data_IF_204034330477
#
_entry.id   IF_204034330477
#
_cell.length_a   1.000
_cell.length_b   1.000
_cell.length_c   1.000
_cell.angle_alpha   90.00
_cell.angle_beta   90.00
_cell.angle_gamma   90.00
#
_symmetry.space_group_name_H-M   'P 1'
#
loop_
_entity.id
_entity.type
_entity.pdbx_description
1 polymer ?
#
# COMPACT_ATOMS: atom_id res chain seq x y z
N UNK A 1 -28.35 -29.97 18.95
CA UNK A 1 -27.25 -28.93 18.74
C UNK A 1 -26.57 -29.56 18.54
N UNK A 2 -26.09 -29.22 16.98
CA UNK A 2 -25.10 -29.51 16.21
C UNK A 2 -23.64 -28.81 16.40
N UNK A 3 -22.62 -29.66 17.31
CA UNK A 3 -21.41 -29.15 17.54
C UNK A 3 -20.74 -29.05 16.31
N UNK A 4 -20.20 -27.93 15.73
CA UNK A 4 -19.54 -27.41 14.14
C UNK A 4 -18.28 -27.94 15.62
N UNK A 5 -17.42 -28.62 14.74
CA UNK A 5 -16.12 -29.05 15.52
C UNK A 5 -15.25 -27.45 14.92
N UNK A 6 -14.95 -26.78 16.37
CA UNK A 6 -14.70 -25.55 16.26
C UNK A 6 -13.35 -25.39 15.45
N UNK A 7 -12.28 -26.28 16.02
CA UNK A 7 -10.83 -26.71 16.02
C UNK A 7 -10.92 -26.94 14.75
N UNK A 8 -11.68 -27.80 13.79
CA UNK A 8 -11.25 -28.17 12.60
C UNK A 8 -11.35 -27.20 11.49
N UNK A 9 -12.71 -26.16 11.93
CA UNK A 9 -12.87 -24.81 11.29
C UNK A 9 -11.89 -23.78 11.38
N UNK A 10 -11.56 -23.56 12.37
CA UNK A 10 -10.13 -23.36 12.18
C UNK A 10 -8.95 -23.19 11.46
N UNK A 11 -8.86 -24.85 11.86
CA UNK A 11 -7.71 -25.46 10.91
C UNK A 11 -7.94 -24.61 9.53
N UNK A 12 -8.85 -25.09 8.99
CA UNK A 12 -9.49 -25.20 7.59
C UNK A 12 -9.73 -23.71 7.38
N UNK A 13 -9.78 -22.75 8.17
CA UNK A 13 -9.77 -21.52 7.68
C UNK A 13 -8.43 -20.51 7.82
N UNK A 14 -7.31 -21.06 8.65
CA UNK A 14 -6.04 -20.97 8.74
C UNK A 14 -5.40 -21.66 7.38
N UNK A 15 -5.80 -22.63 6.76
CA UNK A 15 -5.07 -23.22 5.50
C UNK A 15 -6.14 -22.12 4.65
N UNK A 16 -7.03 -21.61 4.32
CA UNK A 16 -7.53 -20.90 3.46
C UNK A 16 -6.64 -19.43 3.37
N UNK A 17 -6.71 -18.84 4.22
CA UNK A 17 -5.58 -17.37 4.79
C UNK A 17 -4.32 -17.49 3.91
N UNK A 18 -3.78 -18.50 4.24
CA UNK A 18 -2.55 -18.96 4.07
C UNK A 18 -2.02 -18.94 2.36
N UNK A 19 -3.57 -19.68 2.14
CA UNK A 19 -3.26 -19.72 0.48
C UNK A 19 -4.12 -18.43 -0.40
N UNK A 20 -4.61 -17.55 0.24
CA UNK A 20 -5.05 -16.47 -0.07
C UNK A 20 -3.30 -15.45 -0.22
N UNK A 21 -2.82 -15.49 0.98
CA UNK A 21 -1.68 -15.25 1.34
C UNK A 21 -0.60 -15.31 0.25
N UNK A 22 -0.43 -16.57 -0.18
CA UNK A 22 0.27 -16.79 -1.31
C UNK A 22 0.06 -16.46 -2.36
N UNK A 23 -1.15 -17.01 -2.89
CA UNK A 23 -1.63 -16.20 -4.02
C UNK A 23 -1.59 -14.86 -4.46
N UNK A 24 -1.69 -13.68 -3.29
CA UNK A 24 -1.54 -12.39 -3.26
C UNK A 24 -0.15 -12.37 -3.69
N UNK A 25 1.10 -12.98 -2.74
CA UNK A 25 2.72 -12.83 -3.16
C UNK A 25 2.43 -13.04 -4.56
N UNK A 26 2.38 -14.28 -5.17
CA UNK A 26 2.39 -14.75 -6.60
C UNK A 26 1.95 -13.72 -7.50
N UNK A 27 0.68 -12.88 -7.01
CA UNK A 27 -0.11 -12.00 -8.20
C UNK A 27 1.14 -10.26 -8.03
N UNK A 28 1.69 -10.50 -7.55
CA UNK A 28 2.65 -9.05 -7.21
C UNK A 28 3.20 -9.07 -9.01
N UNK A 29 3.04 -7.79 -9.36
CA UNK A 29 3.89 -7.35 -10.58
C UNK A 29 4.02 -5.78 -10.70
N UNK A 30 5.29 -5.39 -11.40
CA UNK A 30 5.75 -4.52 -11.96
C UNK A 30 5.50 -4.14 -13.25
N UNK A 31 5.03 -3.31 -13.82
CA UNK A 31 5.43 -2.63 -15.03
C UNK A 31 5.78 -0.94 -15.19
N UNK A 32 6.59 -0.64 -16.11
CA UNK A 32 7.29 0.64 -15.76
C UNK A 32 7.60 1.25 -17.13
N UNK A 33 6.94 2.38 -17.76
CA UNK A 33 7.26 2.45 -19.30
C UNK A 33 8.21 3.73 -19.57
N UNK A 34 9.19 4.13 -20.43
CA UNK A 34 9.60 5.96 -20.33
C UNK A 34 8.37 6.30 -21.48
N UNK A 35 8.14 7.54 -21.27
CA UNK A 35 6.52 8.50 -22.08
C UNK A 35 8.11 9.03 -23.17
N UNK A 36 9.22 8.86 -23.28
CA UNK A 36 10.25 9.23 -24.19
C UNK A 36 10.16 11.27 -23.83
N UNK A 37 9.36 11.59 -22.96
CA UNK A 37 9.49 12.86 -21.94
C UNK A 37 10.04 13.11 -20.65
N UNK A 38 10.86 12.23 -20.44
CA UNK A 38 11.42 12.56 -19.24
C UNK A 38 10.58 12.07 -17.95
N UNK A 39 9.30 10.77 -18.46
CA UNK A 39 8.82 10.61 -17.03
C UNK A 39 8.82 9.45 -17.43
N UNK A 40 8.58 8.85 -16.27
CA UNK A 40 8.68 7.08 -16.41
C UNK A 40 7.12 6.91 -15.92
N UNK A 41 5.99 5.90 -16.15
CA UNK A 41 4.62 5.63 -15.84
C UNK A 41 5.12 4.52 -15.35
N UNK A 42 4.71 4.15 -13.94
CA UNK A 42 4.69 2.95 -13.60
C UNK A 42 2.97 2.41 -13.23
N UNK A 43 3.20 0.73 -12.99
CA UNK A 43 1.60 -0.01 -12.30
C UNK A 43 2.41 -0.91 -11.64
N UNK A 44 2.39 -1.22 -10.20
CA UNK A 44 2.38 -2.27 -9.44
C UNK A 44 0.97 -3.10 -8.79
N UNK A 45 1.45 -4.18 -8.73
CA UNK A 45 0.21 -5.14 -7.93
C UNK A 45 1.14 -5.21 -6.47
N UNK A 46 0.91 -5.16 -5.59
CA UNK A 46 1.18 -5.56 -4.25
C UNK A 46 0.20 -6.49 -3.37
N UNK A 47 0.34 -7.22 -2.25
CA UNK A 47 0.21 -7.96 -1.24
C UNK A 47 -0.85 -6.87 -0.47
N UNK A 48 -1.61 -6.75 0.25
CA UNK A 48 -2.21 -5.72 1.33
C UNK A 48 -1.09 -5.20 2.06
N UNK A 49 -0.64 -5.76 2.88
CA UNK A 49 0.24 -5.64 3.44
C UNK A 49 1.71 -4.63 2.73
N UNK A 50 2.19 -5.29 2.27
CA UNK A 50 3.11 -4.69 1.18
C UNK A 50 2.63 -2.83 0.93
N UNK A 51 1.21 -3.34 0.15
CA UNK A 51 0.55 -1.69 -0.45
C UNK A 51 0.52 -1.18 0.99
N UNK A 52 -0.04 -1.17 2.36
CA UNK A 52 -0.13 -0.64 3.44
C UNK A 52 0.72 -0.06 3.95
N UNK A 53 1.90 -0.54 4.26
CA UNK A 53 3.06 -0.02 4.42
C UNK A 53 3.99 0.62 3.58
N UNK A 54 3.49 0.21 1.88
CA UNK A 54 4.02 1.82 1.21
C UNK A 54 3.69 2.87 0.88
N UNK A 55 1.96 3.23 1.21
CA UNK A 55 1.14 4.06 1.07
C UNK A 55 1.39 4.86 2.88
N UNK A 56 1.61 3.69 3.52
CA UNK A 56 2.49 4.40 4.97
C UNK A 56 3.89 5.31 4.75
N UNK A 57 4.62 5.16 4.35
CA UNK A 57 6.00 5.46 4.02
C UNK A 57 5.79 6.72 3.18
N UNK A 58 5.11 6.84 1.94
CA UNK A 58 5.17 7.84 1.04
C UNK A 58 4.18 8.87 2.40
N UNK A 59 3.22 8.41 2.54
CA UNK A 59 2.69 9.64 3.80
C UNK A 59 3.07 10.59 4.64
N UNK A 60 4.05 9.41 5.15
CA UNK A 60 4.80 10.32 6.09
C UNK A 60 5.49 11.30 5.56
N UNK A 61 6.43 11.04 4.22
CA UNK A 61 6.93 11.97 3.37
C UNK A 61 6.15 13.33 2.78
N UNK A 62 4.86 12.92 2.70
CA UNK A 62 3.95 13.77 2.14
C UNK A 62 3.85 14.95 2.92
N UNK A 63 2.60 14.66 4.20
CA UNK A 63 2.33 15.22 5.44
C UNK A 63 3.03 14.89 6.73
N UNK A 64 4.00 15.65 6.70
CA UNK A 64 4.75 15.78 8.42
C UNK A 64 3.41 16.20 8.86
N UNK A 65 3.93 15.81 10.24
CA UNK A 65 2.92 16.34 11.24
C UNK A 65 2.74 17.83 11.49
N UNK A 66 4.09 18.44 11.53
CA UNK A 66 3.96 20.04 12.19
C UNK A 66 3.68 20.23 10.99
N UNK A 67 3.57 20.39 9.95
CA UNK A 67 2.84 20.74 8.45
C UNK A 67 1.56 20.81 7.90
N UNK A 68 0.69 19.68 8.51
CA UNK A 68 -0.99 19.62 7.94
C UNK A 68 -1.11 20.21 8.81
N UNK A 69 -0.95 21.10 9.95
CA UNK A 69 -1.85 21.33 10.91
C UNK A 69 -1.80 23.18 10.77
N UNK A 70 -0.98 23.53 10.05
CA UNK A 70 -1.06 25.34 9.94
C UNK A 70 -1.32 25.69 9.13
N UNK A 71 -3.16 25.32 8.74
CA UNK A 71 -3.90 26.44 7.49
C UNK A 71 -5.02 26.37 8.24
N UNK A 72 -5.82 27.44 7.86
CA UNK A 72 -7.56 27.71 8.51
C UNK A 72 -8.03 27.05 8.05
N UNK A 73 -8.02 25.80 7.31
CA UNK A 73 -8.55 24.49 6.57
C UNK A 73 -8.26 23.48 7.42
N UNK A 74 -7.88 22.80 8.50
CA UNK A 74 -7.18 21.74 8.89
C UNK A 74 -6.25 20.52 8.21
N UNK A 75 -6.59 19.33 8.83
CA UNK A 75 -5.64 18.65 8.12
C UNK A 75 -6.22 18.50 6.97
N UNK A 76 -5.22 19.18 5.46
CA UNK A 76 -5.67 18.36 4.20
C UNK A 76 -4.74 17.20 3.74
N UNK A 77 -5.49 16.19 3.43
CA UNK A 77 -4.66 15.24 2.53
C UNK A 77 -4.11 15.89 1.43
N UNK A 78 -2.73 15.55 1.30
CA UNK A 78 -1.78 15.68 0.35
C UNK A 78 -2.21 15.54 -0.89
N UNK A 79 -1.87 16.58 -1.91
CA UNK A 79 -2.40 16.84 -3.37
C UNK A 79 -2.02 15.65 -3.92
N UNK A 80 -2.03 14.82 -5.12
CA UNK A 80 -1.73 14.09 -6.39
C UNK A 80 -0.24 14.39 -6.65
N UNK A 81 0.07 15.40 -6.50
CA UNK A 81 1.61 16.01 -6.90
C UNK A 81 2.34 15.58 -5.39
N UNK A 82 2.08 16.22 -5.03
CA UNK A 82 2.80 16.01 -2.94
C UNK A 82 2.90 14.59 -3.07
N UNK A 83 2.10 13.46 -3.17
CA UNK A 83 2.38 12.01 -2.99
C UNK A 83 3.29 11.47 -4.38
N UNK A 84 3.25 11.99 -5.63
CA UNK A 84 4.58 12.00 -6.68
C UNK A 84 5.32 12.30 -6.24
N UNK A 85 5.81 13.75 -5.64
CA UNK A 85 6.87 14.23 -4.96
C UNK A 85 7.83 13.04 -3.73
N UNK A 86 7.01 12.79 -2.66
CA UNK A 86 7.05 12.23 -2.01
C UNK A 86 7.25 10.79 -2.50
N UNK A 87 6.94 9.88 -3.37
CA UNK A 87 7.59 8.42 -3.81
C UNK A 87 8.63 8.73 -4.28
N UNK A 88 8.77 10.05 -5.28
CA UNK A 88 10.53 10.17 -5.76
C UNK A 88 11.45 10.30 -4.69
N UNK A 89 11.07 10.91 -3.83
CA UNK A 89 11.86 11.61 -1.99
C UNK A 89 12.12 10.17 -1.39
N UNK A 90 11.20 9.19 -1.51
CA UNK A 90 11.43 7.44 -0.80
C UNK A 90 12.12 6.82 -1.37
N UNK A 91 12.39 6.76 -3.19
CA UNK A 91 13.55 6.16 -3.71
C UNK A 91 14.56 6.69 -3.72
N UNK A 92 14.76 8.09 -3.40
CA UNK A 92 16.23 8.60 -3.27
C UNK A 92 17.04 8.33 -2.23
N UNK A 93 16.13 7.86 -1.41
CA UNK A 93 16.67 7.77 0.26
C UNK A 93 17.66 6.90 0.41
#
# INVERSE_FOLDING_TARGET
MEVVDQDAADAHEATLLEKEERDAQAAMRLTMYDDGHGKVHGRFVLDSTTGAALRKMVLAIAAPKHQASQGPLGERKPTAERMGQAFGELINR
#
